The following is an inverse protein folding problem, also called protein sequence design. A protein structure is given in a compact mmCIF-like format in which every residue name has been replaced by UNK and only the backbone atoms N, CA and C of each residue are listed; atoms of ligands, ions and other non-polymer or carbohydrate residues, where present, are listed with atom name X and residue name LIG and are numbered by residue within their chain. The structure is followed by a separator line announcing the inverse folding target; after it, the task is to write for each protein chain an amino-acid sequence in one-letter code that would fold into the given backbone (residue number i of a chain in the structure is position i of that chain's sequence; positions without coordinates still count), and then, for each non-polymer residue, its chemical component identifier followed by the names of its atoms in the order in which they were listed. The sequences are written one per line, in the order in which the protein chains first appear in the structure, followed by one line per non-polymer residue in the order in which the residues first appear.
data_IF_588430688172
#
_entry.id   IF_588430688172
#
_cell.length_a   1.000
_cell.length_b   1.000
_cell.length_c   1.000
_cell.angle_alpha   90.00
_cell.angle_beta   90.00
_cell.angle_gamma   90.00
#
_symmetry.space_group_name_H-M   'P 1'
#
loop_
_entity.id
_entity.type
_entity.pdbx_description
1 polymer ?
#
# COMPACT_ATOMS: atom_id res chain seq x y z
N UNK A 1 -20.39 33.09 -25.48
CA UNK A 1 -21.03 31.50 -24.68
C UNK A 1 -19.57 30.74 -23.97
N UNK A 2 -19.43 30.43 -23.04
CA UNK A 2 -18.25 29.54 -22.16
C UNK A 2 -18.99 27.85 -22.84
N UNK A 3 -17.67 27.68 -23.23
CA UNK A 3 -17.99 26.09 -23.63
C UNK A 3 -18.09 25.22 -22.53
N UNK A 4 -19.60 24.62 -21.75
CA UNK A 4 -19.42 23.64 -20.54
C UNK A 4 -19.61 22.12 -21.42
N UNK A 5 -18.57 21.53 -21.90
CA UNK A 5 -18.66 19.84 -21.80
C UNK A 5 -19.84 19.09 -21.01
N UNK A 6 -20.34 17.79 -21.23
CA UNK A 6 -20.70 16.94 -20.25
C UNK A 6 -19.68 16.46 -19.57
N UNK A 7 -19.74 15.78 -18.38
CA UNK A 7 -18.45 15.07 -17.37
C UNK A 7 -18.06 14.51 -17.99
N UNK A 8 -18.39 13.48 -19.03
CA UNK A 8 -17.81 12.78 -19.50
C UNK A 8 -16.91 12.41 -20.30
N UNK A 9 -17.04 13.96 -21.25
CA UNK A 9 -16.12 14.69 -22.19
C UNK A 9 -14.99 15.25 -21.44
N UNK A 10 -15.38 15.84 -20.52
CA UNK A 10 -14.59 17.21 -19.26
C UNK A 10 -13.38 15.51 -19.17
N UNK A 11 -13.91 14.59 -18.40
CA UNK A 11 -12.75 13.47 -17.54
C UNK A 11 -11.89 12.89 -18.83
N UNK A 12 -12.39 12.77 -19.99
CA UNK A 12 -11.95 12.08 -21.27
C UNK A 12 -10.84 12.94 -21.60
N UNK A 13 -11.32 14.44 -21.72
CA UNK A 13 -10.25 15.62 -22.23
C UNK A 13 -9.19 15.69 -21.09
N UNK A 14 -9.61 15.72 -19.85
CA UNK A 14 -8.09 15.79 -18.53
C UNK A 14 -7.46 14.54 -18.69
N UNK A 15 -8.09 13.51 -19.30
CA UNK A 15 -7.10 12.26 -19.06
C UNK A 15 -6.32 12.30 -20.52
N UNK A 16 -6.73 12.85 -21.35
CA UNK A 16 -5.64 13.29 -22.83
C UNK A 16 -4.74 14.29 -22.08
N UNK A 17 -5.28 15.20 -21.66
CA UNK A 17 -3.86 16.43 -20.88
C UNK A 17 -2.70 15.67 -20.83
N UNK A 18 -3.58 14.89 -19.16
CA UNK A 18 -2.73 14.18 -18.56
C UNK A 18 -1.51 13.18 -19.14
N UNK A 19 -1.78 12.23 -20.23
CA UNK A 19 -0.93 11.81 -21.08
C UNK A 19 -0.07 12.13 -21.92
N UNK A 20 -0.49 13.74 -22.36
CA UNK A 20 0.28 14.66 -23.09
C UNK A 20 1.63 15.20 -22.10
N UNK A 21 0.90 15.87 -20.87
CA UNK A 21 1.92 16.16 -19.99
C UNK A 21 2.89 14.84 -19.54
N UNK A 22 2.18 13.61 -18.99
CA UNK A 22 3.09 12.61 -18.38
C UNK A 22 4.30 11.90 -19.13
N UNK A 23 3.41 12.20 -20.47
CA UNK A 23 4.45 10.95 -21.55
C UNK A 23 4.78 11.52 -22.42
N UNK A 24 4.87 12.91 -22.03
CA UNK A 24 5.25 14.12 -23.87
C UNK A 24 4.64 13.81 -24.99
N UNK A 25 3.78 13.11 -25.43
CA UNK A 25 2.72 12.62 -25.96
C UNK A 25 2.11 13.75 -27.05
N UNK A 26 2.19 13.87 -28.30
CA UNK A 26 1.77 14.67 -29.02
C UNK A 26 -0.31 14.28 -28.67
N UNK A 27 -1.14 15.59 -29.32
CA UNK A 27 -2.44 15.83 -29.08
C UNK A 27 -2.97 14.81 -29.66
N UNK A 28 -3.02 14.00 -30.79
CA UNK A 28 -3.53 13.18 -31.11
C UNK A 28 -3.14 11.91 -30.83
N UNK A 29 -2.10 11.58 -30.30
CA UNK A 29 -1.77 10.29 -29.61
C UNK A 29 -2.56 10.18 -28.36
N UNK A 30 -2.31 11.21 -27.70
CA UNK A 30 -3.45 11.53 -26.82
C UNK A 30 -4.91 11.59 -26.57
N UNK A 31 -5.32 12.14 -27.60
CA UNK A 31 -6.56 12.24 -27.63
C UNK A 31 -7.57 10.72 -28.12
N UNK A 32 -6.40 9.55 -28.48
CA UNK A 32 -6.76 8.49 -29.43
C UNK A 32 -7.27 7.84 -28.43
N UNK A 33 -5.93 7.85 -27.44
CA UNK A 33 -6.05 6.66 -26.29
C UNK A 33 -7.16 7.18 -25.35
N UNK A 34 -7.50 8.19 -24.77
CA UNK A 34 -8.46 9.01 -24.15
C UNK A 34 -10.09 9.07 -24.64
N UNK A 35 -10.42 8.20 -26.00
CA UNK A 35 -11.25 8.43 -26.54
C UNK A 35 -12.15 9.45 -26.88
N UNK A 36 -11.18 11.10 -27.29
CA UNK A 36 -11.61 12.28 -27.09
C UNK A 36 -11.52 12.51 -28.84
N UNK A 37 -11.52 14.02 -29.25
CA UNK A 37 -11.12 14.56 -30.41
C UNK A 37 -10.17 15.46 -30.20
N UNK A 38 -9.21 15.16 -30.78
CA UNK A 38 -7.79 16.82 -30.72
C UNK A 38 -8.71 18.43 -30.67
N UNK A 39 -9.87 18.30 -31.32
CA UNK A 39 -10.38 19.72 -31.18
C UNK A 39 -10.81 19.89 -29.78
N UNK A 40 -11.54 19.09 -28.78
CA UNK A 40 -11.91 18.76 -27.69
C UNK A 40 -11.11 19.16 -26.99
N UNK A 41 -9.34 18.44 -26.78
CA UNK A 41 -8.50 18.49 -26.33
C UNK A 41 -7.78 20.20 -25.86
N UNK A 42 -7.84 20.78 -27.46
CA UNK A 42 -7.66 22.14 -27.85
C UNK A 42 -8.51 23.25 -27.22
N UNK A 43 -9.55 22.98 -26.98
CA UNK A 43 -11.04 24.05 -26.69
C UNK A 43 -10.52 24.11 -25.25
N UNK A 44 -10.48 22.71 -24.65
CA UNK A 44 -10.74 22.53 -23.44
C UNK A 44 -9.49 23.32 -22.57
N UNK A 45 -7.92 22.88 -23.28
CA UNK A 45 -6.81 23.40 -22.84
C UNK A 45 -6.78 24.99 -22.97
N UNK A 46 -7.28 25.36 -23.99
CA UNK A 46 -6.95 26.75 -23.93
C UNK A 46 -8.08 27.63 -22.88
N UNK A 47 -9.13 26.41 -22.47
CA UNK A 47 -10.17 27.59 -21.47
C UNK A 47 -9.13 27.19 -19.82
N UNK A 48 -8.54 25.99 -19.98
CA UNK A 48 -7.69 26.00 -18.68
C UNK A 48 -6.15 26.74 -18.81
N UNK A 49 -6.08 27.63 -19.87
CA UNK A 49 -4.74 28.19 -20.04
C UNK A 49 -3.55 27.64 -20.34
N UNK A 50 -3.78 26.01 -21.06
CA UNK A 50 -2.44 25.33 -21.21
C UNK A 50 -2.07 25.95 -22.59
N UNK A 51 -0.44 25.95 -22.81
CA UNK A 51 0.50 26.16 -24.23
C UNK A 51 0.65 24.85 -24.42
N UNK A 52 0.05 24.70 -25.78
CA UNK A 52 0.48 23.88 -26.93
C UNK A 52 1.71 24.25 -27.58
N UNK A 53 2.52 23.65 -27.92
CA UNK A 53 3.52 23.77 -28.56
C UNK A 53 3.77 23.12 -30.08
N UNK A 54 4.14 23.82 -31.21
CA UNK A 54 4.23 22.82 -32.60
C UNK A 54 3.60 23.51 -33.99
N UNK A 55 4.12 23.26 -35.12
CA UNK A 55 4.10 24.01 -36.06
C UNK A 55 2.47 23.67 -36.44
N UNK A 56 1.89 24.25 -37.20
CA UNK A 56 0.11 24.24 -38.05
C UNK A 56 0.45 22.84 -38.88
N UNK A 57 0.20 21.60 -38.81
CA UNK A 57 -0.01 20.33 -39.61
C UNK A 57 1.24 19.34 -38.19
N UNK A 58 1.33 19.78 -37.37
CA UNK A 58 2.62 18.60 -36.31
C UNK A 58 1.52 18.26 -35.13
N UNK A 59 1.81 17.40 -34.44
CA UNK A 59 1.35 16.64 -33.65
C UNK A 59 1.97 18.20 -32.14
N UNK A 60 0.49 19.18 -31.67
CA UNK A 60 0.77 19.89 -31.09
C UNK A 60 1.06 18.99 -29.12
N UNK A 61 2.47 19.51 -28.68
CA UNK A 61 2.88 19.09 -27.84
C UNK A 61 2.34 19.66 -26.57
N UNK A 62 2.42 19.47 -25.43
CA UNK A 62 1.80 20.11 -24.36
C UNK A 62 3.23 20.43 -23.39
N UNK A 63 3.43 21.69 -23.36
CA UNK A 63 4.54 22.06 -22.84
C UNK A 63 4.03 22.90 -21.35
N UNK A 64 4.26 21.76 -20.97
CA UNK A 64 3.89 22.26 -18.86
C UNK A 64 4.32 23.01 -18.91
N UNK A 65 4.36 23.74 -17.95
CA UNK A 65 4.87 24.91 -17.25
C UNK A 65 5.47 24.18 -16.27
N UNK A 66 6.56 24.81 -16.07
CA UNK A 66 7.65 24.23 -14.61
C UNK A 66 7.14 23.89 -13.77
N UNK A 67 6.44 24.81 -13.29
CA UNK A 67 5.52 24.58 -11.84
C UNK A 67 4.55 23.18 -12.03
N UNK A 68 4.50 22.86 -12.80
CA UNK A 68 3.18 21.73 -13.33
C UNK A 68 4.33 20.10 -13.37
N UNK A 69 5.69 20.54 -13.47
CA UNK A 69 6.33 19.24 -13.49
C UNK A 69 7.09 19.40 -12.27
N UNK A 70 6.67 20.03 -11.02
CA UNK A 70 7.39 20.08 -9.54
C UNK A 70 7.58 18.89 -8.97
N UNK A 71 5.85 18.37 -9.18
CA UNK A 71 5.58 16.90 -8.29
C UNK A 71 6.20 15.72 -8.96
N UNK A 72 6.41 15.28 -10.39
CA UNK A 72 6.71 14.41 -10.65
C UNK A 72 8.72 14.29 -10.56
N UNK A 73 8.61 15.87 -10.57
CA UNK A 73 10.55 15.63 -10.65
C UNK A 73 11.03 15.64 -8.88
N UNK A 74 10.08 15.55 -8.10
CA UNK A 74 10.36 15.56 -6.85
C UNK A 74 10.59 13.84 -6.46
N UNK A 75 9.29 13.51 -7.09
CA UNK A 75 8.93 11.89 -6.54
C UNK A 75 9.68 11.31 -7.82
N UNK A 76 10.65 11.63 -9.00
CA UNK A 76 11.69 10.97 -9.26
C UNK A 76 12.88 11.02 -9.01
N UNK A 77 12.79 11.77 -8.22
CA UNK A 77 14.50 12.70 -7.35
C UNK A 77 14.68 11.37 -5.82
N UNK A 78 13.40 11.37 -5.48
CA UNK A 78 12.65 10.14 -4.46
C UNK A 78 12.95 8.73 -4.89
N UNK A 79 12.70 8.49 -5.92
CA UNK A 79 13.13 6.82 -6.49
C UNK A 79 14.24 7.09 -7.06
N UNK A 80 15.08 7.54 -6.69
CA UNK A 80 16.88 7.28 -6.86
C UNK A 80 17.00 8.06 -8.45
N UNK A 81 16.58 8.68 -8.93
CA UNK A 81 16.73 9.22 -10.40
C UNK A 81 17.99 10.43 -9.78
N UNK A 82 18.54 11.09 -10.17
CA UNK A 82 19.24 11.92 -10.01
C UNK A 82 18.73 13.29 -10.51
N UNK A 83 18.73 14.80 -10.32
CA UNK A 83 17.96 16.16 -10.19
C UNK A 83 18.24 16.25 -12.18
N UNK A 84 19.68 15.77 -12.57
CA UNK A 84 19.73 16.03 -14.34
C UNK A 84 18.86 14.98 -14.68
N UNK A 85 18.91 13.97 -14.30
CA UNK A 85 18.17 12.74 -15.40
C UNK A 85 17.20 13.04 -14.77
N UNK A 86 16.10 13.11 -14.24
CA UNK A 86 14.50 13.51 -13.79
C UNK A 86 14.59 14.88 -14.56
N UNK A 87 15.27 15.77 -14.54
CA UNK A 87 14.48 17.02 -15.52
C UNK A 87 14.70 17.10 -16.55
N UNK A 88 15.69 16.22 -17.30
CA UNK A 88 15.86 15.95 -18.63
C UNK A 88 14.62 14.63 -19.50
N UNK A 89 13.92 13.82 -18.46
CA UNK A 89 12.68 12.62 -18.65
C UNK A 89 11.44 13.92 -18.81
N UNK A 90 11.92 14.83 -17.92
CA UNK A 90 10.50 15.61 -17.55
C UNK A 90 10.49 16.71 -18.59
N UNK A 91 11.56 16.74 -19.48
CA UNK A 91 11.80 18.02 -21.02
C UNK A 91 12.14 19.09 -20.24
N UNK A 92 12.87 19.69 -19.15
CA UNK A 92 12.95 20.56 -18.72
C UNK A 92 14.35 19.92 -18.00
N UNK A 93 15.00 21.28 -17.63
CA UNK A 93 16.48 21.85 -16.99
C UNK A 93 16.73 21.75 -15.39
N UNK A 94 17.90 21.42 -15.09
CA UNK A 94 18.14 21.65 -13.56
C UNK A 94 17.87 22.99 -12.67
N UNK A 95 18.68 23.61 -14.18
CA UNK A 95 18.58 25.36 -13.69
C UNK A 95 16.90 25.65 -13.43
N UNK A 96 16.09 25.18 -14.62
CA UNK A 96 14.58 26.22 -14.37
C UNK A 96 14.11 25.24 -13.09
N UNK A 97 14.58 23.85 -13.09
CA UNK A 97 13.72 23.56 -11.81
C UNK A 97 14.40 23.74 -10.51
N UNK A 98 15.76 24.18 -10.32
CA UNK A 98 16.21 24.95 -9.11
C UNK A 98 15.84 26.40 -9.00
N UNK A 99 15.11 26.92 -9.82
CA UNK A 99 14.38 27.85 -9.13
C UNK A 99 12.99 28.26 -8.93
N UNK A 100 12.42 27.27 -9.21
CA UNK A 100 11.26 26.98 -8.29
C UNK A 100 11.39 26.83 -7.19
N UNK A 101 10.31 27.27 -6.47
CA UNK A 101 9.58 27.06 -4.75
C UNK A 101 8.01 26.23 -5.25
N UNK A 102 8.04 25.67 -4.13
CA UNK A 102 6.49 24.86 -3.91
C UNK A 102 6.62 25.09 -2.01
N UNK A 103 5.28 25.23 -1.80
CA UNK A 103 4.71 25.52 -0.47
C UNK A 103 5.35 26.30 0.22
N UNK A 104 6.14 27.21 -0.28
CA UNK A 104 7.49 28.30 0.01
C UNK A 104 8.38 28.19 0.44
N UNK A 105 8.99 26.60 -0.18
CA UNK A 105 10.18 26.06 -0.12
C UNK A 105 11.17 25.86 -1.25
N UNK A 106 12.01 26.44 -1.74
CA UNK A 106 13.21 26.05 -3.09
C UNK A 106 12.69 24.12 -2.73
N UNK A 107 12.29 23.57 -3.86
CA UNK A 107 12.40 22.40 -4.41
C UNK A 107 13.73 21.74 -4.36
N UNK A 108 14.89 22.10 -4.69
CA UNK A 108 16.13 21.32 -4.60
C UNK A 108 17.37 22.25 -4.14
N UNK A 109 18.04 22.16 -3.20
CA UNK A 109 19.28 22.83 -2.98
C UNK A 109 20.94 21.85 -3.39
N UNK A 110 21.74 22.44 -3.58
CA UNK A 110 22.98 21.86 -3.55
C UNK A 110 24.03 21.89 -2.24
N UNK A 111 23.94 20.28 -2.04
CA UNK A 111 24.11 20.17 -0.84
C UNK A 111 25.71 19.18 -1.00
N UNK A 112 27.19 19.21 -0.27
CA UNK A 112 28.04 18.82 -0.99
C UNK A 112 28.17 18.75 -2.57
N UNK A 113 27.63 19.92 -2.97
CA UNK A 113 28.39 19.87 -4.65
C UNK A 113 26.92 18.57 -5.86
N UNK A 114 25.82 18.20 -4.46
CA UNK A 114 25.15 17.32 -5.39
C UNK A 114 23.59 18.06 -5.38
N UNK A 115 22.68 17.95 -5.96
CA UNK A 115 21.35 18.32 -6.43
C UNK A 115 20.57 17.77 -5.09
N UNK A 116 20.28 18.16 -4.06
CA UNK A 116 19.38 17.21 -3.35
C UNK A 116 18.11 17.79 -3.11
N UNK A 117 16.80 16.73 -3.14
CA UNK A 117 15.55 17.08 -2.56
C UNK A 117 15.00 17.65 -1.63
N UNK A 118 14.58 19.12 -1.37
CA UNK A 118 13.77 20.19 -0.29
C UNK A 118 13.04 19.69 0.34
N UNK A 119 12.04 18.25 -0.45
CA UNK A 119 11.07 17.46 0.10
C UNK A 119 11.39 16.76 -0.28
N UNK A 120 10.60 15.50 0.96
CA UNK A 120 9.91 14.32 1.18
C UNK A 120 9.00 13.75 1.00
N UNK A 121 8.57 12.90 0.26
CA UNK A 121 7.50 12.51 -0.50
C UNK A 121 6.92 11.45 0.64
N UNK A 122 5.68 10.97 1.16
CA UNK A 122 5.24 10.66 1.82
C UNK A 122 3.89 9.84 0.58
N UNK A 123 4.42 8.85 0.18
CA UNK A 123 3.13 7.91 -0.94
C UNK A 123 2.08 6.94 0.85
N UNK A 124 0.93 7.15 0.19
CA UNK A 124 0.01 5.93 1.13
C UNK A 124 -0.12 4.98 0.42
N UNK A 125 0.26 3.56 1.03
CA UNK A 125 -0.25 2.50 -0.07
C UNK A 125 -0.59 1.56 1.02
N UNK A 126 -1.23 0.47 0.03
CA UNK A 126 -1.42 -0.72 0.79
C UNK A 126 -0.76 -1.87 1.29
N UNK A 127 -0.40 -2.26 2.32
CA UNK A 127 0.12 -3.06 2.84
C UNK A 127 -0.34 -4.65 3.05
N UNK A 128 0.20 -5.59 2.76
CA UNK A 128 -0.40 -7.04 3.26
C UNK A 128 0.65 -8.09 3.61
N UNK A 129 0.39 -8.87 4.71
CA UNK A 129 1.22 -9.98 5.31
C UNK A 129 0.14 -11.21 5.39
N UNK A 130 1.00 -12.17 5.09
CA UNK A 130 -0.23 -13.56 5.14
C UNK A 130 1.11 -14.26 6.19
N UNK A 131 0.58 -15.37 6.36
CA UNK A 131 1.37 -16.34 7.59
C UNK A 131 0.78 -17.86 7.52
N UNK A 132 1.50 -18.47 8.44
CA UNK A 132 0.62 -20.45 8.86
C UNK A 132 0.26 -19.86 9.94
N UNK A 133 -0.87 -20.57 10.76
CA UNK A 133 -1.08 -21.28 11.80
C UNK A 133 -0.78 -22.32 12.09
N UNK A 134 0.29 -22.46 13.66
CA UNK A 134 0.76 -23.57 13.82
C UNK A 134 -0.01 -24.05 15.19
N UNK A 135 0.09 -25.87 15.35
CA UNK A 135 -0.57 -26.15 17.05
C UNK A 135 0.39 -26.25 17.76
N UNK A 136 0.05 -26.75 18.77
CA UNK A 136 0.93 -26.99 20.04
C UNK A 136 2.61 -28.00 19.37
N UNK A 137 1.99 -28.85 18.63
CA UNK A 137 2.65 -30.15 18.09
C UNK A 137 3.64 -29.34 16.93
N UNK A 138 3.63 -27.90 16.33
CA UNK A 138 4.56 -27.42 15.34
C UNK A 138 3.69 -27.73 13.88
N UNK A 139 2.66 -28.61 14.01
CA UNK A 139 1.53 -28.73 12.57
C UNK A 139 1.07 -27.18 12.27
N UNK A 140 1.51 -27.30 10.95
CA UNK A 140 0.38 -25.80 10.17
C UNK A 140 -1.11 -26.62 10.01
N UNK A 141 -1.98 -25.94 10.41
CA UNK A 141 -3.18 -26.09 10.05
C UNK A 141 -3.40 -25.99 8.85
N UNK A 142 -4.20 -27.05 8.32
CA UNK A 142 -4.82 -26.90 7.38
C UNK A 142 -4.10 -27.61 5.90
N UNK A 143 -4.32 -27.87 4.98
CA UNK A 143 -3.54 -28.51 3.94
C UNK A 143 -2.50 -28.33 3.35
N UNK A 144 -2.03 -26.85 3.74
CA UNK A 144 -0.85 -26.11 3.50
C UNK A 144 -0.36 -26.22 2.02
N UNK A 145 -0.78 -26.16 1.08
CA UNK A 145 -0.67 -26.45 -0.34
C UNK A 145 -0.38 -24.81 -0.84
N UNK A 146 -1.56 -23.94 -0.74
CA UNK A 146 -1.44 -22.71 -1.19
C UNK A 146 -2.07 -21.54 -0.12
N UNK A 147 -1.39 -20.49 0.32
CA UNK A 147 -1.48 -19.50 1.10
C UNK A 147 -1.41 -17.70 0.52
N UNK A 148 -2.27 -16.70 1.11
CA UNK A 148 -2.24 -15.75 0.72
C UNK A 148 -2.80 -15.17 -0.52
N UNK A 149 -2.48 -14.17 -1.28
CA UNK A 149 -3.18 -13.15 -2.28
C UNK A 149 -3.29 -14.35 -3.48
N UNK A 150 -2.47 -15.03 -3.71
CA UNK A 150 -2.54 -15.71 -4.77
C UNK A 150 -2.91 -17.21 -4.60
N UNK A 151 -3.51 -17.81 -3.85
CA UNK A 151 -4.09 -18.94 -2.88
C UNK A 151 -5.34 -18.97 -4.14
N UNK A 152 -5.98 -17.89 -4.63
CA UNK A 152 -7.01 -17.61 -5.13
C UNK A 152 -6.66 -18.23 -6.58
N UNK A 153 -5.54 -17.94 -7.04
CA UNK A 153 -5.28 -17.66 -8.38
C UNK A 153 -5.40 -19.22 -9.46
N UNK A 154 -6.07 -19.39 -10.94
CA UNK A 154 -6.60 -20.29 -11.53
C UNK A 154 -5.22 -21.18 -11.41
N UNK A 155 -3.94 -20.51 -11.45
CA UNK A 155 -2.21 -21.47 -11.43
C UNK A 155 -2.65 -22.06 -10.23
N UNK A 156 -2.96 -21.94 -8.90
CA UNK A 156 -2.98 -22.90 -7.79
C UNK A 156 -4.57 -23.86 -7.71
N UNK A 157 -5.25 -24.10 -8.58
CA UNK A 157 -6.58 -24.60 -8.14
C UNK A 157 -5.57 -26.09 -8.52
N UNK A 158 -4.88 -26.77 -8.86
CA UNK A 158 -4.66 -27.73 -9.16
C UNK A 158 -3.85 -28.31 -7.53
N UNK A 159 -3.60 -27.93 -7.38
CA UNK A 159 -2.64 -27.37 -5.78
C UNK A 159 -3.63 -27.50 -5.23
N UNK A 160 -5.03 -27.40 -5.00
CA UNK A 160 -5.83 -27.35 -3.91
C UNK A 160 -6.65 -28.67 -3.69
N UNK A 161 -6.10 -29.34 -2.60
CA UNK A 161 -7.28 -30.73 -2.16
C UNK A 161 -9.03 -30.31 -2.18
N UNK A 162 -9.65 -31.09 -2.92
CA UNK A 162 -11.08 -30.65 -2.59
C UNK A 162 -11.12 -31.42 -1.29
N UNK A 163 -10.73 -32.13 -0.76
CA UNK A 163 -10.81 -32.86 1.07
C UNK A 163 -10.42 -32.09 1.93
N UNK A 164 -9.55 -31.27 1.94
CA UNK A 164 -8.36 -30.70 2.64
C UNK A 164 -8.76 -28.84 2.75
N UNK A 165 -9.16 -28.21 3.76
CA UNK A 165 -9.45 -26.74 4.50
C UNK A 165 -8.04 -26.31 4.14
N UNK A 166 -7.42 -25.36 3.05
CA UNK A 166 -6.30 -24.56 3.68
C UNK A 166 -6.56 -23.43 4.51
N UNK A 167 -5.43 -22.99 5.46
CA UNK A 167 -6.04 -22.33 6.26
C UNK A 167 -4.58 -21.34 6.58
N UNK A 168 -4.77 -19.75 6.26
CA UNK A 168 -3.72 -19.30 6.90
C UNK A 168 -4.25 -17.37 7.50
N UNK A 169 -3.26 -17.07 7.97
CA UNK A 169 -4.01 -15.82 8.40
C UNK A 169 -3.37 -14.35 7.67
N UNK A 170 -4.31 -13.33 7.05
CA UNK A 170 -3.94 -12.17 6.62
C UNK A 170 -4.17 -11.10 7.49
N UNK A 171 -2.96 -10.42 7.04
CA UNK A 171 -3.03 -8.98 7.98
C UNK A 171 -2.89 -7.65 7.00
N UNK A 172 -4.05 -6.42 6.97
CA UNK A 172 -3.90 -5.52 5.86
C UNK A 172 -3.62 -4.02 6.29
N UNK A 173 -2.72 -3.08 5.80
CA UNK A 173 -2.62 -2.15 6.75
C UNK A 173 -3.13 -1.03 5.13
N UNK A 174 -3.90 -0.55 5.43
CA UNK A 174 -4.39 0.71 4.41
C UNK A 174 -4.08 1.98 5.07
N UNK A 175 -4.09 2.37 3.98
CA UNK A 175 -3.31 4.45 3.91
C UNK A 175 -2.35 4.09 4.79
N UNK A 176 -1.48 3.51 4.96
CA UNK A 176 0.09 3.46 5.48
C UNK A 176 0.89 4.52 4.54
N UNK A 177 1.28 5.08 5.44
CA UNK A 177 2.20 6.50 5.03
C UNK A 177 3.59 6.31 5.07
N UNK A 178 4.68 6.05 3.58
CA UNK A 178 5.89 5.61 3.40
C UNK A 178 6.49 6.79 2.53
N UNK A 179 7.71 7.22 3.20
CA UNK A 179 9.06 8.11 2.56
C UNK A 179 10.15 6.87 1.71
N UNK A 180 9.67 4.95 1.37
CA UNK A 180 10.52 4.66 0.91
C UNK A 180 10.11 4.81 -0.51
N UNK A 181 10.94 4.75 -1.67
CA UNK A 181 10.54 4.91 -2.66
C UNK A 181 9.98 3.98 -3.67
N UNK A 182 9.55 2.93 -2.86
CA UNK A 182 8.87 1.57 -3.59
C UNK A 182 8.02 1.10 -2.27
N UNK A 183 6.51 0.30 -2.86
CA UNK A 183 6.08 -0.30 -1.58
C UNK A 183 6.32 -1.71 -0.67
N UNK A 184 7.41 -1.93 -1.46
CA UNK A 184 7.99 -3.91 -1.24
C UNK A 184 9.34 -3.23 -0.42
N UNK A 185 10.28 -2.09 -0.53
CA UNK A 185 11.13 -1.63 0.06
C UNK A 185 10.39 -1.34 1.84
N UNK A 186 8.70 -0.35 2.17
CA UNK A 186 8.58 -0.47 3.15
C UNK A 186 7.93 -1.50 3.85
N UNK A 187 7.20 -2.23 3.13
CA UNK A 187 6.41 -3.70 3.87
C UNK A 187 8.08 -4.63 3.72
N UNK A 188 9.28 -4.64 3.44
CA UNK A 188 10.12 -5.35 3.85
C UNK A 188 10.29 -4.79 5.60
N UNK A 189 10.40 -3.48 5.56
CA UNK A 189 10.72 -2.39 6.38
C UNK A 189 10.30 -2.93 8.07
N UNK A 190 9.01 -2.45 7.93
CA UNK A 190 8.27 -2.81 8.96
C UNK A 190 7.37 -3.91 9.35
N UNK A 191 7.86 -5.11 8.25
CA UNK A 191 7.15 -6.55 8.46
C UNK A 191 7.59 -6.87 9.71
N UNK A 192 8.67 -6.47 10.70
CA UNK A 192 8.50 -7.39 11.95
C UNK A 192 7.85 -6.43 13.38
N UNK A 193 7.77 -5.14 12.86
CA UNK A 193 7.60 -4.36 13.94
C UNK A 193 5.75 -4.80 13.83
N UNK A 194 5.26 -4.60 12.61
CA UNK A 194 3.95 -5.13 12.30
C UNK A 194 3.64 -6.64 12.81
N UNK A 195 4.43 -6.99 12.56
CA UNK A 195 3.73 -8.85 12.80
C UNK A 195 3.87 -8.97 14.51
N UNK A 196 4.83 -8.30 14.97
CA UNK A 196 4.56 -7.85 17.19
C UNK A 196 3.68 -7.86 16.91
N UNK A 197 3.37 -6.60 16.69
CA UNK A 197 1.83 -6.20 17.26
C UNK A 197 0.51 -7.36 16.79
N UNK A 198 0.72 -7.76 15.70
CA UNK A 198 -0.11 -9.23 15.66
C UNK A 198 -0.37 -10.17 16.09
N UNK A 199 1.19 -10.29 17.17
CA UNK A 199 1.01 -11.95 17.82
C UNK A 199 0.57 -11.67 18.78
N UNK A 200 1.31 -10.06 19.57
CA UNK A 200 0.97 -9.56 21.04
C UNK A 200 -0.17 -9.61 21.01
N UNK A 201 -1.50 -9.11 20.15
CA UNK A 201 -2.62 -9.20 19.97
C UNK A 201 -3.36 -10.23 19.79
N UNK A 202 -2.41 -11.58 18.99
CA UNK A 202 -3.46 -12.40 19.19
C UNK A 202 -3.13 -13.68 19.65
N UNK A 203 -2.00 -13.75 20.59
CA UNK A 203 -1.41 -15.10 20.98
C UNK A 203 -1.73 -14.69 22.65
N UNK A 204 -2.24 -13.38 22.68
CA UNK A 204 -1.99 -12.91 24.13
C UNK A 204 -3.08 -13.65 24.56
N UNK A 205 -2.71 -14.58 25.89
CA UNK A 205 -4.09 -15.15 26.72
C UNK A 205 -4.79 -13.82 27.19
N UNK A 206 -6.13 -14.02 27.94
CA UNK A 206 -7.22 -13.19 28.75
C UNK A 206 -8.08 -13.23 28.59
N UNK A 207 -9.12 -13.67 27.43
CA UNK A 207 -10.25 -13.86 27.15
C UNK A 207 -11.01 -14.87 27.97
N UNK A 208 -11.84 -14.46 28.74
CA UNK A 208 -12.68 -15.62 29.43
C UNK A 208 -13.60 -16.42 28.37
N UNK A 209 -13.72 -17.47 28.34
CA UNK A 209 -14.13 -18.24 27.39
C UNK A 209 -14.49 -19.97 27.52
N UNK A 210 -14.85 -20.34 28.62
CA UNK A 210 -15.09 -21.18 29.82
C UNK A 210 -15.90 -22.24 28.56
N UNK A 211 -17.04 -21.77 27.88
CA UNK A 211 -17.33 -22.80 26.50
C UNK A 211 -16.39 -23.53 25.72
N UNK A 212 -15.46 -22.43 25.26
CA UNK A 212 -14.23 -23.05 24.25
C UNK A 212 -13.37 -24.28 25.30
N UNK A 213 -12.87 -23.54 26.27
CA UNK A 213 -12.21 -24.14 27.37
C UNK A 213 -13.03 -25.75 27.72
N UNK A 214 -14.06 -25.62 28.08
CA UNK A 214 -14.66 -27.05 27.65
C UNK A 214 -14.68 -28.03 26.67
N UNK A 215 -14.92 -27.22 25.75
CA UNK A 215 -14.66 -27.87 24.38
C UNK A 215 -13.32 -28.68 24.27
N UNK A 216 -12.20 -27.93 24.73
CA UNK A 216 -10.91 -28.03 24.49
C UNK A 216 -10.10 -29.06 25.16
N UNK A 217 -11.29 -29.14 26.61
CA UNK A 217 -10.93 -30.50 27.73
C UNK A 217 -11.60 -31.54 26.88
N UNK A 218 -12.29 -31.92 25.88
CA UNK A 218 -13.12 -33.25 25.89
C UNK A 218 -12.16 -33.77 24.90
N UNK A 219 -10.83 -33.45 24.83
CA UNK A 219 -9.80 -33.97 24.45
C UNK A 219 -8.73 -34.70 24.94
N UNK A 220 -8.42 -35.78 25.57
CA UNK A 220 -7.60 -36.28 26.34
C UNK A 220 -6.00 -35.62 26.23
N UNK A 221 -5.75 -35.69 25.37
CA UNK A 221 -3.95 -35.01 24.57
C UNK A 221 -4.15 -33.16 25.15
N UNK A 222 -5.35 -32.82 24.87
CA UNK A 222 -5.46 -31.51 25.09
C UNK A 222 -6.19 -30.69 26.68
N UNK A 223 -6.71 -31.69 27.09
CA UNK A 223 -6.44 -31.43 28.51
C UNK A 223 -5.36 -31.75 29.28
N UNK A 224 -4.15 -32.59 28.98
CA UNK A 224 -3.33 -33.06 29.49
C UNK A 224 -2.19 -31.69 29.24
N UNK A 225 -2.08 -30.85 27.62
CA UNK A 225 -1.51 -29.76 27.90
C UNK A 225 -2.02 -29.08 28.51
N UNK A 226 -3.05 -28.63 29.11
CA UNK A 226 -3.71 -27.37 29.40
C UNK A 226 -3.26 -27.01 30.48
N UNK A 227 -3.68 -28.74 31.48
CA UNK A 227 -2.64 -28.94 32.39
C UNK A 227 -1.38 -28.22 32.61
N UNK A 228 -0.77 -28.48 31.71
CA UNK A 228 1.54 -28.06 31.96
C UNK A 228 1.05 -26.81 31.74
N UNK A 229 0.55 -26.33 30.68
CA UNK A 229 0.12 -24.80 30.32
C UNK A 229 -0.47 -23.95 31.49
N UNK A 230 -0.78 -24.42 33.11
CA UNK A 230 -1.37 -24.44 33.81
C UNK A 230 -2.66 -23.11 33.50
N UNK A 231 -3.25 -23.55 32.00
CA UNK A 231 -4.69 -23.29 32.38
C UNK A 231 -5.93 -23.64 33.13
N UNK A 232 -5.97 -24.24 33.87
CA UNK A 232 -6.67 -25.14 34.55
C UNK A 232 -5.92 -25.70 35.48
N UNK A 233 -6.44 -25.52 36.84
CA UNK A 233 -8.18 -25.00 37.41
C UNK A 233 -8.19 -23.79 36.84
N UNK A 234 -9.35 -22.86 36.63
CA UNK A 234 -9.41 -21.54 36.32
C UNK A 234 -8.43 -20.51 36.75
N UNK A 235 -7.99 -19.46 35.85
CA UNK A 235 -8.91 -18.63 35.38
C UNK A 235 -9.83 -18.70 34.06
N UNK A 236 -9.50 -20.15 33.18
CA UNK A 236 -9.78 -20.65 31.59
C UNK A 236 -9.76 -19.52 30.76
N UNK A 237 -8.38 -18.86 30.53
CA UNK A 237 -8.02 -17.97 29.22
C UNK A 237 -8.02 -18.60 27.88
N UNK A 238 -8.47 -18.12 27.25
CA UNK A 238 -7.99 -18.29 25.54
C UNK A 238 -7.63 -16.97 25.20
N UNK A 239 -6.93 -17.05 23.81
CA UNK A 239 -6.57 -16.08 22.78
C UNK A 239 -7.75 -15.64 22.22
N UNK A 240 -7.54 -14.60 21.28
CA UNK A 240 -8.24 -14.28 20.70
C UNK A 240 -7.65 -14.95 19.28
N UNK A 241 -6.56 -15.89 19.10
CA UNK A 241 -6.43 -16.89 17.75
C UNK A 241 -6.93 -18.06 18.39
N UNK A 242 -6.93 -18.97 19.64
CA UNK A 242 -7.90 -19.63 19.45
C UNK A 242 -9.36 -19.42 19.54
N UNK A 243 -10.09 -18.43 19.79
CA UNK A 243 -11.68 -18.08 19.53
C UNK A 243 -11.87 -17.80 18.16
N UNK A 244 -11.19 -17.81 17.03
CA UNK A 244 -10.88 -17.38 16.21
C UNK A 244 -11.04 -19.00 15.15
N UNK A 245 -10.26 -19.73 15.70
CA UNK A 245 -10.17 -20.73 14.73
C UNK A 245 -10.56 -22.30 15.60
N UNK A 246 -11.20 -21.80 17.04
CA UNK A 246 -11.95 -23.04 17.64
C UNK A 246 -10.74 -24.06 18.05
N UNK A 247 -9.40 -23.65 17.84
CA UNK A 247 -8.11 -24.29 18.35
C UNK A 247 -7.26 -24.18 19.61
N UNK A 248 -6.83 -25.20 20.47
CA UNK A 248 -6.15 -25.37 21.49
C UNK A 248 -4.59 -24.53 20.96
N UNK A 249 -4.06 -23.98 21.77
CA UNK A 249 -2.54 -23.59 21.91
C UNK A 249 -1.90 -23.42 20.38
N UNK A 250 -2.79 -22.69 19.44
CA UNK A 250 -2.47 -21.96 18.36
C UNK A 250 -1.52 -21.20 18.28
N UNK A 251 -0.20 -20.78 17.44
CA UNK A 251 0.65 -19.77 16.89
C UNK A 251 0.46 -19.27 15.62
N UNK A 252 0.50 -17.88 15.27
CA UNK A 252 1.08 -17.88 14.42
C UNK A 252 2.52 -17.57 13.70
N UNK A 253 3.10 -18.54 12.50
CA UNK A 253 3.91 -19.03 12.21
C UNK A 253 3.76 -18.23 10.70
N UNK A 254 5.91 -17.64 10.96
CA UNK A 254 6.22 -17.02 9.62
C UNK A 254 5.61 -15.84 9.45
N UNK A 255 5.90 -14.72 8.63
CA UNK A 255 5.28 -13.89 7.76
C UNK A 255 6.03 -13.84 6.67
N UNK A 256 5.18 -13.43 5.30
CA UNK A 256 5.39 -13.06 3.83
C UNK A 256 5.05 -12.42 3.63
N UNK A 257 5.37 -11.35 2.78
CA UNK A 257 4.93 -9.96 2.45
C UNK A 257 4.11 -10.32 0.93
N UNK A 258 2.71 -9.63 1.25
CA UNK A 258 1.79 -10.08 0.07
C UNK A 258 1.87 -8.98 -1.38
N UNK A 259 1.17 -8.90 -1.90
CA UNK A 259 0.82 -8.10 -3.31
C UNK A 259 1.26 -6.84 -2.66
N UNK A 260 2.69 -5.66 -2.57
CA UNK A 260 2.55 -4.49 -2.52
C UNK A 260 1.68 -3.45 -3.68
N UNK A 261 0.55 -2.72 -2.93
CA UNK A 261 0.39 -2.10 -3.93
C UNK A 261 -0.12 -0.81 -3.62
N UNK A 262 0.22 0.33 -3.98
CA UNK A 262 0.24 1.61 -4.09
C UNK A 262 -1.33 2.16 -4.65
N UNK A 263 -1.81 3.33 -4.02
CA UNK A 263 -2.97 3.76 -4.53
C UNK A 263 -2.78 4.68 -5.69
N UNK A 264 -2.70 4.11 -7.01
CA UNK A 264 -2.46 4.53 -8.53
C UNK A 264 -2.73 5.99 -8.62
N UNK A 265 -2.98 6.92 -7.90
CA UNK A 265 -3.18 8.56 -7.81
C UNK A 265 -2.16 9.19 -7.32
N UNK A 266 -1.85 10.36 -7.83
CA UNK A 266 -1.15 11.36 -7.63
C UNK A 266 -1.80 11.80 -5.85
N UNK A 267 -2.92 12.20 -6.02
CA UNK A 267 -3.41 12.30 -4.34
C UNK A 267 -2.77 12.26 -3.52
N UNK A 268 -2.37 10.79 -3.48
CA UNK A 268 -1.54 9.85 -2.10
C UNK A 268 -0.03 10.03 -1.97
N UNK A 269 0.20 11.03 -2.71
CA UNK A 269 1.61 11.52 -2.20
C UNK A 269 1.65 12.94 -1.77
N UNK A 270 1.97 12.65 -0.63
CA UNK A 270 2.03 13.90 0.37
C UNK A 270 3.78 14.35 0.12
N UNK A 271 3.97 16.02 -0.42
CA UNK A 271 4.92 16.25 -0.57
C UNK A 271 5.59 17.38 0.76
N UNK A 272 6.32 16.49 1.63
CA UNK A 272 6.67 17.19 2.88
C UNK A 272 7.85 17.95 2.90
N UNK A 273 7.91 19.15 3.75
CA UNK A 273 9.33 19.61 3.33
C UNK A 273 10.17 19.64 4.19
N UNK A 274 11.59 19.04 3.84
CA UNK A 274 12.83 19.08 5.30
C UNK A 274 12.63 19.67 6.16
N UNK A 275 12.01 20.66 6.03
CA UNK A 275 12.05 21.60 7.48
C UNK A 275 11.11 21.49 8.70
N UNK A 276 9.78 20.91 7.93
CA UNK A 276 8.78 20.27 8.67
C UNK A 276 8.98 18.94 8.41
N UNK A 277 9.73 18.31 8.69
CA UNK A 277 9.94 16.86 8.42
C UNK A 277 10.35 16.58 10.15
N UNK A 278 10.24 15.22 10.83
CA UNK A 278 10.37 14.77 11.92
C UNK A 278 9.37 15.66 13.15
N UNK A 279 9.67 14.87 14.34
CA UNK A 279 9.04 14.83 15.87
C UNK A 279 7.91 14.26 15.56
N UNK A 280 6.61 15.16 16.28
CA UNK A 280 5.16 14.82 16.31
C UNK A 280 5.00 14.71 14.98
N UNK A 281 4.88 15.44 13.78
CA UNK A 281 4.88 15.74 12.52
C UNK A 281 5.00 14.05 11.86
N UNK A 282 6.20 13.80 12.19
CA UNK A 282 6.01 12.07 11.56
C UNK A 282 5.64 11.21 11.92
N UNK A 283 4.92 11.08 13.27
CA UNK A 283 4.01 10.40 13.93
C UNK A 283 2.52 10.10 12.90
N UNK A 284 2.75 8.75 12.38
CA UNK A 284 1.65 7.88 11.95
C UNK A 284 1.07 7.06 12.76
N UNK A 285 -0.79 6.94 12.85
CA UNK A 285 -1.27 5.77 13.09
C UNK A 285 -2.40 4.96 12.15
N UNK A 286 -2.10 4.06 12.31
CA UNK A 286 -3.13 3.00 10.98
C UNK A 286 -3.49 1.69 12.09
N UNK A 287 -4.59 1.33 11.11
CA UNK A 287 -4.92 0.21 11.93
C UNK A 287 -4.75 -1.29 11.12
N UNK A 288 -4.16 -1.88 11.34
CA UNK A 288 -4.15 -3.65 11.19
C UNK A 288 -5.22 -4.25 10.92
N UNK A 289 -5.53 -4.35 10.23
CA UNK A 289 -6.91 -5.48 10.03
C UNK A 289 -6.47 -7.25 9.39
N UNK A 290 -6.95 -7.86 10.63
CA UNK A 290 -6.16 -9.19 11.13
C UNK A 290 -7.85 -9.94 10.24
N UNK A 291 -7.39 -11.10 9.80
CA UNK A 291 -8.36 -12.10 9.67
C UNK A 291 -7.92 -13.44 9.42
N UNK A 292 -8.54 -14.51 9.78
CA UNK A 292 -7.91 -15.89 9.19
C UNK A 292 -9.10 -16.37 8.23
N UNK A 293 -8.58 -16.69 7.07
CA UNK A 293 -8.72 -17.27 5.83
C UNK A 293 -8.93 -19.00 5.97
N UNK A 294 -9.80 -19.70 5.12
CA UNK A 294 -10.20 -20.81 5.22
C UNK A 294 -10.57 -20.79 3.82
N UNK A 295 -10.11 -21.90 3.01
CA UNK A 295 -10.39 -22.26 1.71
C UNK A 295 -10.04 -23.77 1.17
N UNK A 296 -11.43 -24.16 0.97
CA UNK A 296 -11.93 -25.63 0.87
C UNK A 296 -12.65 -25.31 -0.80
N UNK A 297 -13.85 -25.67 -1.06
CA UNK A 297 -14.58 -25.26 -2.69
C UNK A 297 -14.22 -23.43 -2.66
N UNK A 298 -14.62 -23.36 -1.68
CA UNK A 298 -14.87 -21.58 -2.14
C UNK A 298 -13.63 -20.85 -0.69
N UNK A 299 -13.36 -19.49 -0.92
CA UNK A 299 -13.00 -18.91 0.01
C UNK A 299 -14.04 -17.99 1.00
N UNK A 300 -13.44 -18.38 2.41
CA UNK A 300 -14.36 -18.07 3.52
C UNK A 300 -13.64 -17.29 4.44
N UNK A 301 -13.85 -16.44 5.13
CA UNK A 301 -13.11 -15.67 5.69
C UNK A 301 -14.06 -15.15 7.00
N UNK A 302 -13.41 -16.17 8.59
CA UNK A 302 -14.06 -15.66 9.27
C UNK A 302 -13.09 -16.02 10.77
N UNK A 303 -12.98 -14.81 11.76
CA UNK A 303 -14.22 -14.51 12.12
C UNK A 303 -14.27 -13.00 11.18
N UNK A 304 -15.24 -11.88 11.73
CA UNK A 304 -14.84 -10.35 11.28
C UNK A 304 -13.99 -9.60 11.55
N UNK A 305 -13.04 -9.08 10.79
CA UNK A 305 -11.94 -8.61 10.96
C UNK A 305 -11.37 -7.68 12.13
N UNK A 306 -10.49 -8.59 13.04
CA UNK A 306 -9.99 -7.68 14.05
C UNK A 306 -9.05 -6.59 13.89
N UNK A 307 -9.42 -5.42 14.31
CA UNK A 307 -8.54 -4.51 14.12
C UNK A 307 -7.39 -3.60 15.41
N UNK A 308 -6.28 -3.59 14.96
CA UNK A 308 -5.22 -3.01 15.90
C UNK A 308 -4.64 -1.90 15.79
N UNK A 309 -4.72 -0.84 16.63
CA UNK A 309 -3.53 0.36 16.30
C UNK A 309 -2.27 0.11 15.96
N UNK A 310 -1.61 0.47 15.09
CA UNK A 310 -0.06 0.59 14.76
C UNK A 310 0.27 1.93 14.62
N UNK A 311 0.98 2.42 15.84
CA UNK A 311 1.81 3.85 15.70
C UNK A 311 3.32 3.65 15.19
N UNK A 312 3.59 4.34 14.16
CA UNK A 312 5.01 4.77 13.78
C UNK A 312 5.20 6.12 13.47
N UNK A 313 6.73 6.13 13.57
CA UNK A 313 7.42 7.35 12.58
C UNK A 313 7.96 7.22 11.31
N UNK A 314 7.43 8.34 10.36
CA UNK A 314 8.22 8.04 9.15
C UNK A 314 9.47 8.48 9.39
N UNK A 315 10.23 8.67 10.36
CA UNK A 315 11.56 9.14 10.69
C UNK A 315 12.27 8.14 11.14
N UNK A 316 11.74 7.08 11.00
CA UNK A 316 12.35 5.57 11.44
C UNK A 316 12.73 5.33 10.07
N UNK A 317 12.50 5.71 8.88
CA UNK A 317 12.55 5.81 7.53
C UNK A 317 13.80 6.31 7.15
N UNK A 318 14.38 6.88 7.77
CA UNK A 318 15.47 7.91 7.42
C UNK A 318 17.01 8.34 8.12
#
# INVERSE_FOLDING_TARGET
MAWKPNDETQNRVLYALRLMQSNGWGIERAAKVAKTTRRSVRKYGQHLGVKFKGKEGTALQFVGQPIQKIEDFLIRMHRGDSASKAAKDLKTTVRTMSKQTYKGSPIIKKEKGRWVSQFIPEEKIVMQFYGHIRNPQGNILGGNNVSGPDATSSKNKKKRDPDYMEIWWDAFVYDFGTTFGTPGEAQRFWKDKIVKVIKDNMESLGIQDANLMNRFSTNATVALQMQQDSRVPPPYTVSPLEQVTERYGVSLEGAKVGTATTYQSRSNINLIPKSKFGGKQSERDVEIQFQVSYLGEALKSYPTTKKFSFKYSLDDEN
#
